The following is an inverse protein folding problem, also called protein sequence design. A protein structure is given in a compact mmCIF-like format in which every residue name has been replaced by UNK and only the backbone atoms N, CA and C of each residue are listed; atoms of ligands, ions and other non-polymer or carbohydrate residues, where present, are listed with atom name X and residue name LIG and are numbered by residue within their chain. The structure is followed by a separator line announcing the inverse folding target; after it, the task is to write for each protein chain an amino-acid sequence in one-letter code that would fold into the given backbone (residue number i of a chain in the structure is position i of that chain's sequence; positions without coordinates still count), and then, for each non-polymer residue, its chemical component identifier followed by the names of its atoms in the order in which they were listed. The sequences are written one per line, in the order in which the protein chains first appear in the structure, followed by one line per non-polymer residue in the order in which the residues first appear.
data_IF_080447661998
#
_entry.id   IF_080447661998
#
_cell.length_a   1.000
_cell.length_b   1.000
_cell.length_c   1.000
_cell.angle_alpha   90.00
_cell.angle_beta   90.00
_cell.angle_gamma   90.00
#
_symmetry.space_group_name_H-M   'P 1'
#
loop_
_entity.id
_entity.type
_entity.pdbx_description
1 polymer ?
#
# COMPACT_ATOMS: atom_id res chain seq x y z
N UNK A 1 12.63 -49.79 -3.88
CA UNK A 1 13.05 -48.99 -3.27
C UNK A 1 13.08 -47.65 -3.64
N UNK A 2 13.47 -47.47 -5.22
CA UNK A 2 13.36 -46.10 -5.83
C UNK A 2 12.05 -45.47 -6.33
N UNK A 3 10.65 -46.07 -6.05
CA UNK A 3 9.51 -45.77 -6.96
C UNK A 3 9.03 -44.79 -5.39
N UNK A 4 9.55 -45.54 -4.72
CA UNK A 4 8.84 -44.96 -3.25
C UNK A 4 9.51 -43.60 -3.48
N UNK A 5 11.12 -43.28 -3.13
CA UNK A 5 11.06 -42.00 -3.12
C UNK A 5 10.70 -40.92 -4.18
N UNK A 6 10.50 -41.32 -5.73
CA UNK A 6 9.87 -40.53 -6.56
C UNK A 6 8.48 -39.88 -5.94
N UNK A 7 7.35 -40.89 -5.44
CA UNK A 7 6.20 -40.31 -4.80
C UNK A 7 6.45 -39.67 -3.81
N UNK A 8 7.34 -40.14 -2.78
CA UNK A 8 7.43 -38.33 -1.86
C UNK A 8 7.84 -37.06 -2.37
N UNK A 9 8.92 -37.58 -3.28
CA UNK A 9 9.11 -35.65 -3.62
C UNK A 9 8.25 -35.28 -4.41
N UNK A 10 7.49 -36.28 -5.65
CA UNK A 10 6.30 -35.55 -5.97
C UNK A 10 5.13 -34.82 -5.42
N UNK A 11 4.80 -35.44 -4.22
CA UNK A 11 4.09 -35.08 -3.09
C UNK A 11 4.39 -33.78 -2.74
N UNK A 12 5.69 -33.93 -1.95
CA UNK A 12 6.18 -32.78 -1.67
C UNK A 12 6.21 -31.28 -2.17
N UNK A 13 6.44 -31.79 -3.67
CA UNK A 13 6.83 -30.73 -4.61
C UNK A 13 5.26 -29.81 -4.40
N UNK A 14 4.22 -30.87 -5.11
CA UNK A 14 2.70 -30.49 -5.32
C UNK A 14 2.06 -29.40 -3.90
N UNK A 15 2.83 -29.78 -2.78
CA UNK A 15 2.44 -29.57 -1.43
C UNK A 15 2.72 -28.17 -1.28
N UNK A 16 4.32 -27.84 -1.80
CA UNK A 16 4.66 -26.67 -1.57
C UNK A 16 4.08 -25.89 -2.30
N UNK A 17 4.29 -26.41 -3.56
CA UNK A 17 3.35 -25.74 -5.13
C UNK A 17 2.15 -24.72 -4.29
N UNK A 18 1.19 -25.36 -3.73
CA UNK A 18 0.16 -24.93 -3.35
C UNK A 18 -0.01 -23.92 -2.10
N UNK A 19 1.08 -24.59 -1.09
CA UNK A 19 1.53 -23.47 -0.63
C UNK A 19 1.94 -21.55 -0.67
N UNK A 20 2.87 -21.94 -1.89
CA UNK A 20 3.24 -20.68 -2.42
C UNK A 20 2.00 -19.80 -2.97
N UNK A 21 1.03 -20.18 -3.73
CA UNK A 21 -0.02 -19.83 -4.21
C UNK A 21 -1.36 -19.31 -3.31
N UNK A 22 -1.05 -19.66 -1.77
CA UNK A 22 -2.16 -19.25 -1.13
C UNK A 22 -1.31 -17.97 -0.39
N UNK A 23 -0.16 -17.68 -0.38
CA UNK A 23 0.22 -16.41 0.22
C UNK A 23 0.08 -14.77 -1.04
N UNK A 24 0.06 -15.75 -1.88
CA UNK A 24 -0.07 -14.08 -2.88
C UNK A 24 -1.22 -13.44 -3.24
N UNK A 25 -2.42 -13.61 -2.11
CA UNK A 25 -3.79 -12.90 -2.26
C UNK A 25 -4.04 -11.87 -0.53
N UNK A 26 -3.00 -11.64 -0.17
CA UNK A 26 -2.95 -11.23 1.49
C UNK A 26 -2.72 -9.73 0.86
N UNK A 27 -1.57 -9.12 -0.57
CA UNK A 27 -1.46 -7.76 -0.98
C UNK A 27 -2.19 -6.78 -0.81
N UNK A 28 -3.67 -6.58 -1.21
CA UNK A 28 -4.52 -5.95 -1.54
C UNK A 28 -5.02 -4.72 -0.81
N UNK A 29 -5.06 -5.47 0.97
CA UNK A 29 -6.07 -4.73 1.47
C UNK A 29 -4.86 -3.53 2.54
N UNK A 30 -3.73 -3.10 2.60
CA UNK A 30 -3.05 -2.58 3.61
C UNK A 30 -3.87 -0.78 2.99
N UNK A 31 -4.31 -0.91 1.64
CA UNK A 31 -4.13 0.94 0.98
C UNK A 31 -5.97 1.47 1.59
N UNK A 32 -6.80 0.42 1.83
CA UNK A 32 -7.77 1.01 1.90
C UNK A 32 -8.03 1.12 3.87
N UNK A 33 -7.35 0.19 4.39
CA UNK A 33 -7.51 0.68 5.42
C UNK A 33 -6.86 1.65 6.35
N UNK A 34 -5.77 2.20 5.44
CA UNK A 34 -4.77 3.51 6.18
C UNK A 34 -5.62 4.48 5.32
N UNK A 35 -6.49 4.22 4.30
CA UNK A 35 -7.46 5.48 3.51
C UNK A 35 -8.66 5.91 4.81
N UNK A 36 -9.26 4.96 4.81
CA UNK A 36 -10.01 5.23 6.08
C UNK A 36 -9.52 5.38 7.01
N UNK A 37 -8.44 5.57 8.09
CA UNK A 37 -7.90 5.89 9.33
C UNK A 37 -7.74 7.60 8.85
N UNK A 38 -6.86 7.48 7.77
CA UNK A 38 -6.85 9.20 7.20
C UNK A 38 -8.06 9.93 6.91
N UNK A 39 -9.30 9.32 6.83
CA UNK A 39 -10.49 9.99 6.44
C UNK A 39 -11.32 10.29 8.09
N UNK A 40 -10.79 9.41 9.07
CA UNK A 40 -11.14 9.50 10.46
C UNK A 40 -10.46 10.80 10.80
N UNK A 41 -9.35 10.77 10.76
CA UNK A 41 -8.54 11.71 11.57
C UNK A 41 -8.10 12.54 10.98
N UNK A 42 -8.90 13.24 9.98
CA UNK A 42 -8.71 14.75 9.19
C UNK A 42 -10.36 14.88 9.18
N UNK A 43 -11.15 14.05 9.88
CA UNK A 43 -13.10 14.25 9.49
C UNK A 43 -13.56 14.96 7.94
N UNK A 44 -12.88 13.98 7.23
CA UNK A 44 -12.93 14.16 5.46
C UNK A 44 -14.20 13.71 4.99
N UNK A 45 -14.97 14.06 4.80
CA UNK A 45 -16.35 13.45 4.02
C UNK A 45 -16.74 13.62 2.53
N UNK A 46 -16.74 12.63 1.76
CA UNK A 46 -16.93 12.91 0.55
C UNK A 46 -18.02 12.42 0.20
N UNK A 47 -18.83 13.34 0.12
CA UNK A 47 -20.49 12.37 -0.46
C UNK A 47 -20.79 11.88 -2.02
N UNK A 48 -19.52 12.29 -2.62
CA UNK A 48 -19.68 11.29 -3.80
C UNK A 48 -18.73 10.31 -4.26
N UNK A 49 -19.07 8.89 -4.43
CA UNK A 49 -18.13 7.82 -4.39
C UNK A 49 -16.95 8.31 -5.87
N UNK A 50 -16.76 8.76 -6.63
CA UNK A 50 -15.94 9.70 -7.63
C UNK A 50 -15.25 10.20 -6.67
N UNK A 51 -15.34 10.97 -6.32
CA UNK A 51 -14.68 12.57 -5.30
C UNK A 51 -13.94 11.63 -4.64
N UNK A 52 -14.71 10.74 -4.12
CA UNK A 52 -13.94 9.60 -2.98
C UNK A 52 -12.51 9.04 -3.81
N UNK A 53 -12.80 8.54 -4.70
CA UNK A 53 -11.86 7.72 -5.87
C UNK A 53 -10.86 8.48 -6.29
N UNK A 54 -11.20 9.79 -6.43
CA UNK A 54 -10.03 10.91 -7.17
C UNK A 54 -9.22 10.91 -5.49
N UNK A 55 -9.87 11.83 -4.72
CA UNK A 55 -9.31 11.79 -3.77
C UNK A 55 -8.57 10.90 -2.82
N UNK A 56 -8.79 10.06 -3.11
CA UNK A 56 -7.67 8.66 -2.56
C UNK A 56 -6.98 8.37 -3.45
N UNK A 57 -6.93 8.39 -4.82
CA UNK A 57 -6.17 8.24 -6.08
C UNK A 57 -4.67 10.05 -5.75
N UNK A 58 -4.89 11.16 -5.21
CA UNK A 58 -4.02 12.34 -4.90
C UNK A 58 -3.66 11.52 -3.76
N UNK A 59 -4.39 10.91 -2.55
CA UNK A 59 -3.73 10.98 -1.13
C UNK A 59 -2.45 9.99 -1.62
N UNK A 60 -2.94 8.39 -2.01
CA UNK A 60 -1.86 7.76 -2.44
C UNK A 60 -0.88 8.07 -3.44
N UNK A 61 -0.40 8.69 -4.25
CA UNK A 61 0.60 9.74 -4.98
C UNK A 61 1.62 10.53 -3.64
N UNK A 62 0.14 11.39 -2.83
CA UNK A 62 1.14 12.26 -1.60
C UNK A 62 2.04 11.04 -0.99
N UNK A 63 1.31 10.14 -0.27
CA UNK A 63 2.08 9.07 0.51
C UNK A 63 3.11 8.26 0.28
N UNK A 64 2.90 8.26 -1.14
CA UNK A 64 4.01 7.29 -1.93
C UNK A 64 5.02 8.33 -1.71
N UNK A 65 4.70 9.73 -2.52
CA UNK A 65 6.08 10.67 -2.04
C UNK A 65 6.96 11.13 -0.80
N UNK A 66 6.04 10.89 0.04
CA UNK A 66 6.31 10.80 1.59
C UNK A 66 6.97 10.20 1.83
N UNK A 67 6.85 8.48 1.48
CA UNK A 67 7.49 7.31 1.84
C UNK A 67 8.90 7.46 0.97
N UNK A 68 8.85 8.28 -0.08
CA UNK A 68 10.14 8.17 -1.12
C UNK A 68 10.80 8.96 -0.51
N UNK A 69 10.46 10.33 0.01
CA UNK A 69 11.70 11.50 0.55
C UNK A 69 11.91 10.86 2.13
N UNK A 70 11.40 9.81 3.21
CA UNK A 70 11.95 9.63 4.18
C UNK A 70 12.43 8.55 4.32
N UNK A 71 12.48 7.88 2.85
CA UNK A 71 13.36 6.74 2.56
C UNK A 71 14.35 7.45 2.28
N UNK A 72 15.20 8.28 1.51
CA UNK A 72 16.22 9.53 1.13
C UNK A 72 16.79 10.36 2.33
N UNK A 73 15.73 10.68 3.34
CA UNK A 73 16.09 11.19 4.72
C UNK A 73 16.66 9.96 5.40
N UNK A 74 16.59 8.83 5.41
CA UNK A 74 16.80 7.72 6.34
C UNK A 74 18.48 7.36 6.04
N UNK A 75 18.63 7.63 4.75
CA UNK A 75 20.15 7.71 4.19
C UNK A 75 20.66 9.07 4.06
N UNK A 76 20.53 9.80 4.69
CA UNK A 76 21.16 11.02 4.82
C UNK A 76 21.06 12.35 3.67
N UNK A 77 20.10 12.03 2.97
CA UNK A 77 20.01 13.04 1.76
C UNK A 77 18.99 14.29 2.00
N UNK A 78 18.03 13.93 3.35
CA UNK A 78 17.58 15.21 3.66
C UNK A 78 17.26 15.15 5.45
N UNK A 79 17.29 16.30 5.76
CA UNK A 79 17.30 16.47 6.98
C UNK A 79 16.63 16.67 8.10
N UNK A 80 15.08 16.46 7.39
CA UNK A 80 13.91 16.50 7.52
C UNK A 80 13.07 15.38 7.09
N UNK A 81 11.95 14.75 7.95
CA UNK A 81 10.79 14.17 7.50
C UNK A 81 9.44 14.44 7.43
N UNK A 82 8.97 14.00 6.37
CA UNK A 82 7.49 14.19 5.98
C UNK A 82 6.53 13.38 6.13
N UNK A 83 5.36 14.32 6.73
CA UNK A 83 4.11 13.04 7.38
C UNK A 83 3.14 13.59 6.22
N UNK A 84 1.94 12.52 6.50
CA UNK A 84 0.77 12.71 6.07
C UNK A 84 -0.16 13.91 6.63
N UNK A 85 -0.81 14.96 6.10
CA UNK A 85 -1.04 16.51 6.69
C UNK A 85 -2.88 16.71 5.83
N UNK A 86 -3.49 17.67 6.24
CA UNK A 86 -4.48 17.70 6.26
C UNK A 86 -4.83 18.14 4.16
N UNK A 87 -3.45 18.48 4.16
CA UNK A 87 -3.25 18.98 2.11
C UNK A 87 -3.03 17.58 1.82
N UNK A 88 -2.69 16.28 2.22
CA UNK A 88 -2.36 15.26 1.48
C UNK A 88 -3.65 14.50 0.72
N UNK A 89 -4.72 15.13 0.66
CA UNK A 89 -5.75 14.72 -0.75
C UNK A 89 -5.78 15.86 -1.08
N UNK A 90 -5.04 17.11 -1.33
CA UNK A 90 -5.09 18.21 -2.22
C UNK A 90 -4.69 18.24 -3.67
N UNK A 91 -5.73 18.96 -4.79
CA UNK A 91 -5.12 19.03 -6.38
C UNK A 91 -4.08 20.52 -6.00
N UNK A 92 -2.99 20.16 -6.43
CA UNK A 92 -1.42 21.61 -6.06
C UNK A 92 -2.41 22.56 -7.26
N UNK A 93 -3.32 22.18 -7.97
CA UNK A 93 -3.99 23.76 -8.31
C UNK A 93 -5.01 23.89 -7.73
N UNK A 94 -5.82 23.78 -6.47
CA UNK A 94 -6.26 24.17 -5.69
C UNK A 94 -5.42 24.99 -4.71
N UNK A 95 -3.85 24.90 -4.49
CA UNK A 95 -3.30 25.69 -3.50
C UNK A 95 -2.89 26.85 -4.14
N UNK A 96 -2.98 27.07 -5.16
CA UNK A 96 -2.85 28.63 -6.03
C UNK A 96 -3.72 29.64 -5.88
N UNK A 97 -5.15 29.00 -5.21
CA UNK A 97 -6.12 30.20 -4.95
C UNK A 97 -6.49 30.76 -3.89
#
# INVERSE_FOLDING_TARGET
NCSFIFYGNMVQISVTAYLILAVSSVNAEGSDDEWEKYKIMFQNRYPNPQMNSLRKKLWLSKTNAIKAHNSKANNGDHSYIMSENIFSDYIEEEKEK
#
